data_IF_486322008430
#
_entry.id   IF_486322008430
#
_cell.length_a   1.000
_cell.length_b   1.000
_cell.length_c   1.000
_cell.angle_alpha   90.00
_cell.angle_beta   90.00
_cell.angle_gamma   90.00
#
_symmetry.space_group_name_H-M   'P 1'
#
loop_
_entity.id
_entity.type
_entity.pdbx_description
1 polymer ?
#
# COMPACT_ATOMS: atom_id res chain seq x y z
N UNK A 1 -6.17 -10.19 -4.95
CA UNK A 1 -7.32 -9.10 -5.48
C UNK A 1 -7.60 -8.18 -4.79
N UNK A 2 -6.54 -7.07 -5.10
CA UNK A 2 -5.84 -5.97 -3.95
C UNK A 2 -6.82 -5.36 -3.00
N UNK A 3 -7.30 -4.79 -2.29
CA UNK A 3 -8.07 -3.82 -1.46
C UNK A 3 -8.42 -2.40 -2.14
N UNK A 4 -7.36 -2.19 -2.46
CA UNK A 4 -7.27 -0.43 -3.52
C UNK A 4 -8.34 -0.64 -4.80
N UNK A 5 -9.03 -1.64 -5.13
CA UNK A 5 -9.68 -2.04 -5.83
C UNK A 5 -10.98 -2.03 -5.30
N UNK A 6 -11.55 -1.94 -4.01
CA UNK A 6 -12.54 -2.17 -3.50
C UNK A 6 -13.34 -0.77 -2.91
N UNK A 7 -12.09 0.57 -3.31
CA UNK A 7 -12.32 1.23 -2.70
C UNK A 7 -12.42 2.74 -4.34
N UNK A 8 -12.28 2.31 -5.20
CA UNK A 8 -11.34 3.00 -6.64
C UNK A 8 -11.96 2.36 -8.04
N UNK A 9 -12.99 2.78 -8.41
CA UNK A 9 -13.16 1.92 -9.86
C UNK A 9 -11.43 2.08 -10.75
N UNK A 10 -11.05 3.46 -10.64
CA UNK A 10 -9.77 3.03 -11.43
C UNK A 10 -8.48 3.20 -10.52
N UNK A 11 -7.71 2.39 -9.83
CA UNK A 11 -7.02 3.23 -8.96
C UNK A 11 -5.42 3.42 -9.15
N UNK A 12 -4.90 4.55 -9.12
CA UNK A 12 -3.27 5.17 -9.23
C UNK A 12 -2.52 4.40 -9.10
N UNK A 13 -2.13 3.84 -10.36
CA UNK A 13 -0.50 3.16 -10.49
C UNK A 13 0.33 4.07 -9.79
N UNK A 14 1.59 3.27 -8.86
CA UNK A 14 2.34 4.11 -8.14
C UNK A 14 3.84 4.47 -9.11
N UNK A 15 4.28 5.09 -9.64
CA UNK A 15 5.26 5.17 -10.43
C UNK A 15 6.60 5.23 -9.36
N UNK A 16 6.73 3.11 -9.39
CA UNK A 16 7.88 2.76 -8.75
C UNK A 16 9.80 3.88 -9.15
N UNK A 17 9.58 4.75 -8.17
CA UNK A 17 11.00 5.55 -8.40
C UNK A 17 11.63 5.38 -7.19
N UNK A 18 12.98 4.43 -7.48
CA UNK A 18 14.15 4.35 -6.74
C UNK A 18 14.38 6.03 -5.90
N UNK A 19 14.99 6.30 -4.61
CA UNK A 19 15.44 7.31 -4.22
C UNK A 19 17.10 7.01 -5.37
N UNK A 20 17.38 8.30 -5.68
CA UNK A 20 18.65 8.57 -5.87
C UNK A 20 19.48 9.43 -5.01
N UNK A 21 20.56 8.82 -5.36
CA UNK A 21 21.62 8.92 -3.79
C UNK A 21 22.98 8.98 -4.72
N UNK A 22 23.98 10.27 -3.86
CA UNK A 22 25.39 10.54 -4.49
C UNK A 22 26.21 9.64 -3.89
N UNK A 23 26.02 9.27 -2.84
CA UNK A 23 27.14 8.44 -1.71
C UNK A 23 26.73 6.66 -1.90
N UNK A 24 25.71 6.36 -2.04
CA UNK A 24 24.94 5.32 -2.50
C UNK A 24 25.17 5.00 -3.39
N UNK A 25 25.90 3.26 -3.55
CA UNK A 25 25.84 2.77 -5.04
C UNK A 25 24.79 1.62 -4.77
N UNK A 26 23.25 1.80 -5.78
CA UNK A 26 22.54 0.53 -5.84
C UNK A 26 23.49 -0.50 -6.37
N UNK A 27 23.17 -1.74 -5.43
CA UNK A 27 23.63 -3.33 -5.57
C UNK A 27 22.93 -4.20 -6.16
N UNK A 28 21.48 -3.95 -5.70
CA UNK A 28 20.59 -5.01 -5.92
C UNK A 28 18.69 -4.12 -5.85
N UNK A 29 18.43 -4.71 -6.25
CA UNK A 29 16.87 -4.76 -5.97
C UNK A 29 16.05 -5.69 -5.90
N UNK A 30 15.14 -6.11 -4.96
CA UNK A 30 14.02 -7.44 -4.82
C UNK A 30 12.79 -6.88 -5.36
N UNK A 31 11.82 -7.09 -5.57
CA UNK A 31 9.87 -6.87 -5.71
C UNK A 31 9.73 -8.20 -4.51
N UNK A 32 8.97 -7.47 -3.79
CA UNK A 32 8.49 -8.29 -2.44
C UNK A 32 6.59 -8.01 -2.76
N UNK A 33 5.83 -9.25 -3.06
CA UNK A 33 4.91 -9.01 -3.41
C UNK A 33 3.80 -10.09 -2.20
N UNK A 34 2.84 -10.09 -1.59
CA UNK A 34 1.92 -10.78 -1.43
C UNK A 34 1.04 -10.81 -1.18
N UNK A 35 -0.24 -11.51 -0.56
CA UNK A 35 -1.47 -11.22 -0.03
C UNK A 35 -1.40 -11.66 1.37
N UNK A 36 -2.35 -9.92 2.50
CA UNK A 36 -2.05 -10.52 3.36
C UNK A 36 -3.49 -10.08 3.98
N UNK A 37 -3.99 -10.55 4.84
CA UNK A 37 -5.27 -10.32 5.64
C UNK A 37 -5.38 -10.16 7.24
N UNK A 38 -6.19 -8.69 6.71
CA UNK A 38 -6.23 -7.67 7.95
C UNK A 38 -7.80 -8.27 8.94
N UNK A 39 -7.24 -8.86 9.85
CA UNK A 39 -8.01 -9.87 10.68
C UNK A 39 -9.26 -9.05 11.27
N UNK A 40 -9.29 -7.69 11.73
CA UNK A 40 -10.16 -6.95 12.67
C UNK A 40 -10.37 -5.71 11.93
N UNK A 41 -11.76 -5.30 11.90
CA UNK A 41 -11.54 -3.68 11.75
C UNK A 41 -11.01 -3.01 12.18
N UNK A 42 -10.64 -2.68 13.45
CA UNK A 42 -9.66 -1.77 13.78
C UNK A 42 -7.83 -2.13 12.96
N UNK A 43 -7.61 -3.11 12.68
CA UNK A 43 -6.44 -3.11 11.60
C UNK A 43 -6.83 -2.46 10.58
N UNK A 44 -8.04 -2.82 9.83
CA UNK A 44 -8.57 -1.72 8.35
C UNK A 44 -8.22 -0.95 8.41
N UNK A 45 -8.89 0.37 9.38
CA UNK A 45 -9.17 1.25 10.09
C UNK A 45 -7.71 2.01 9.75
N UNK A 46 -7.49 1.05 10.97
CA UNK A 46 -5.30 1.35 10.92
C UNK A 46 -4.71 1.79 10.09
N UNK A 47 -4.89 1.10 8.83
CA UNK A 47 -3.75 1.10 8.05
C UNK A 47 -4.59 1.95 6.65
N UNK A 48 -5.88 2.36 7.22
CA UNK A 48 -6.27 3.02 6.14
C UNK A 48 -6.40 4.40 6.71
N UNK A 49 -6.29 4.77 7.81
CA UNK A 49 -5.70 6.22 8.03
C UNK A 49 -4.35 6.65 8.26
N UNK A 50 -3.38 5.75 8.01
CA UNK A 50 -2.49 5.96 7.26
C UNK A 50 -1.79 6.54 6.21
N UNK A 51 -2.74 6.24 5.50
CA UNK A 51 -2.49 6.49 3.94
C UNK A 51 -2.97 7.67 3.74
N UNK A 52 -2.31 8.48 2.66
CA UNK A 52 -2.78 9.22 2.23
C UNK A 52 -4.15 9.68 1.66
N UNK A 53 -4.89 8.58 1.19
CA UNK A 53 -5.63 8.37 0.73
C UNK A 53 -6.90 9.47 1.63
N UNK A 54 -6.76 8.45 3.33
CA UNK A 54 -7.83 9.21 3.91
C UNK A 54 -8.55 10.45 3.75
N UNK A 55 -8.79 11.27 3.50
CA UNK A 55 -9.35 12.13 3.26
C UNK A 55 -10.09 12.51 2.14
N UNK A 56 -9.41 12.02 1.21
CA UNK A 56 -9.64 11.84 -0.58
C UNK A 56 -11.18 11.18 -0.99
N UNK A 57 -11.07 10.24 0.44
CA UNK A 57 -12.04 8.85 0.18
C UNK A 57 -13.08 9.46 -0.08
N UNK A 58 -14.34 9.31 -0.26
CA UNK A 58 -15.87 9.42 -0.41
C UNK A 58 -16.43 8.74 1.13
N UNK A 59 -17.40 9.60 1.76
CA UNK A 59 -17.89 9.54 2.78
C UNK A 59 -18.35 7.87 1.87
N UNK A 60 -19.47 7.12 1.24
CA UNK A 60 -19.67 6.25 0.79
C UNK A 60 -19.01 4.87 0.86
N UNK A 61 -17.45 5.11 0.32
CA UNK A 61 -16.69 4.58 0.18
C UNK A 61 -15.77 3.99 1.34
N UNK A 62 -16.10 5.05 2.40
CA UNK A 62 -15.70 4.66 4.10
C UNK A 62 -16.04 3.81 4.64
N UNK A 63 -17.36 4.25 4.61
CA UNK A 63 -18.35 3.21 4.96
C UNK A 63 -18.44 2.07 4.81
N UNK A 64 -18.07 1.53 3.14
CA UNK A 64 -17.85 -0.08 2.47
C UNK A 64 -16.82 -0.44 3.53
N UNK A 65 -15.91 0.45 3.72
CA UNK A 65 -14.73 -0.14 4.61
C UNK A 65 -15.06 -0.44 6.20
N UNK A 66 -16.16 0.29 6.70
CA UNK A 66 -16.29 0.22 8.33
C UNK A 66 -16.88 -1.14 8.61
N UNK A 67 -17.33 -1.54 7.29
CA UNK A 67 -18.98 -2.10 7.30
C UNK A 67 -18.06 -4.17 7.50
N UNK A 68 -16.95 -4.09 6.91
CA UNK A 68 -15.26 -4.91 6.73
C UNK A 68 -15.48 -5.76 8.33
N UNK A 69 -15.47 -6.54 8.53
CA UNK A 69 -14.60 -7.42 9.36
C UNK A 69 -13.15 -7.94 9.04
N UNK A 70 -13.01 -8.31 8.26
CA UNK A 70 -11.71 -8.75 7.42
C UNK A 70 -11.64 -8.14 6.35
N UNK A 71 -10.61 -7.91 5.71
CA UNK A 71 -10.06 -7.67 4.50
C UNK A 71 -8.69 -8.44 4.00
N UNK A 72 -8.69 -8.57 2.99
CA UNK A 72 -7.80 -9.36 1.76
C UNK A 72 -7.31 -8.17 1.29
N UNK A 73 -6.11 -7.92 1.08
CA UNK A 73 -5.54 -7.00 0.20
C UNK A 73 -3.98 -7.74 -0.34
N UNK A 74 -3.92 -7.24 -1.35
CA UNK A 74 -2.37 -7.58 -2.37
C UNK A 74 -1.32 -6.36 -1.14
N UNK A 75 -0.39 -6.56 -1.03
CA UNK A 75 1.03 -6.04 -0.71
C UNK A 75 2.06 -5.74 -1.94
N UNK A 76 2.42 -4.53 -2.38
CA UNK A 76 3.80 -4.46 -3.25
C UNK A 76 4.89 -3.93 -3.10
N UNK A 77 6.14 -4.15 -2.53
CA UNK A 77 7.18 -3.28 -2.25
C UNK A 77 8.48 -3.77 -3.40
N UNK A 78 9.49 -2.55 -3.97
CA UNK A 78 10.81 -2.84 -3.74
C UNK A 78 11.64 -2.20 -2.75
N UNK A 79 12.37 -3.75 -2.34
CA UNK A 79 13.37 -3.46 -1.52
C UNK A 79 14.96 -3.69 -2.02
N UNK A 80 15.59 -1.90 -2.58
CA UNK A 80 16.69 -1.48 -2.50
C UNK A 80 17.32 -1.45 -1.59
N UNK A 81 18.60 -2.40 -2.05
CA UNK A 81 19.62 -2.07 -1.70
C UNK A 81 21.18 -1.30 -1.99
N UNK A 82 21.68 -0.47 -0.70
CA UNK A 82 22.63 0.31 -1.22
C UNK A 82 23.84 -0.36 -0.64
N UNK A 83 24.77 0.15 -0.98
CA UNK A 83 26.42 0.50 -0.73
C UNK A 83 26.92 1.51 -0.56
N UNK A 84 27.82 1.85 0.15
CA UNK A 84 28.87 3.10 0.66
C UNK A 84 29.80 2.84 -0.57
N UNK A 85 29.71 4.11 -1.46
CA UNK A 85 30.56 4.38 -2.77
C UNK A 85 32.28 4.23 -2.37
#
# INVERSE_FOLDING_TARGET
MPACWRLYDTPYLNDEKLPQTTELKLVGTQRVSANITLQTQADIEAVFQMTPYYYRTRPADKERLANLDTLQTDIDFIIAEYRHS
#
